data_IF_971065386902
#
_entry.id   IF_971065386902
#
_cell.length_a   1.000
_cell.length_b   1.000
_cell.length_c   1.000
_cell.angle_alpha   90.00
_cell.angle_beta   90.00
_cell.angle_gamma   90.00
#
_symmetry.space_group_name_H-M   'P 1'
#
loop_
_entity.id
_entity.type
_entity.pdbx_description
1 polymer ?
#
# COMPACT_ATOMS: atom_id res chain seq x y z
N UNK A 1 -11.34 -21.94 -21.37
CA UNK A 1 -10.57 -20.54 -20.75
C UNK A 1 -10.72 -19.93 -19.51
N UNK A 2 -12.06 -19.85 -19.12
CA UNK A 2 -12.60 -19.33 -17.61
C UNK A 2 -11.50 -20.20 -16.63
N UNK A 3 -11.59 -21.58 -16.86
CA UNK A 3 -10.68 -22.14 -15.84
C UNK A 3 -9.32 -21.80 -15.49
N UNK A 4 -8.68 -21.79 -16.58
CA UNK A 4 -7.33 -21.03 -16.45
C UNK A 4 -7.20 -20.17 -15.89
N UNK A 5 -7.81 -19.09 -16.35
CA UNK A 5 -8.03 -17.42 -16.28
C UNK A 5 -8.09 -17.67 -14.35
N UNK A 6 -8.79 -18.26 -13.63
CA UNK A 6 -9.48 -18.35 -12.60
C UNK A 6 -8.41 -19.34 -11.92
N UNK A 7 -7.56 -19.84 -12.32
CA UNK A 7 -6.32 -20.67 -11.44
C UNK A 7 -5.15 -19.71 -11.18
N UNK A 8 -5.07 -18.84 -12.13
CA UNK A 8 -3.84 -17.88 -12.09
C UNK A 8 -4.53 -16.56 -10.74
N UNK A 9 -5.55 -16.19 -11.33
CA UNK A 9 -5.57 -15.04 -10.06
C UNK A 9 -6.07 -15.83 -8.74
N UNK A 10 -6.52 -16.82 -8.64
CA UNK A 10 -6.25 -17.88 -7.42
C UNK A 10 -4.99 -17.93 -6.72
N UNK A 11 -3.77 -18.04 -7.51
CA UNK A 11 -2.61 -18.18 -7.57
C UNK A 11 -2.19 -16.82 -6.69
N UNK A 12 -2.53 -15.45 -7.30
CA UNK A 12 -2.13 -14.49 -7.26
C UNK A 12 -2.38 -13.99 -5.45
N UNK A 13 -3.70 -14.10 -5.64
CA UNK A 13 -4.84 -14.05 -4.26
C UNK A 13 -4.04 -14.76 -3.28
N UNK A 14 -3.27 -15.85 -3.75
CA UNK A 14 -2.94 -16.96 -2.30
C UNK A 14 -1.83 -16.60 -1.96
N UNK A 15 -0.95 -16.40 -2.90
CA UNK A 15 0.44 -15.54 -2.91
C UNK A 15 0.61 -14.55 -2.34
N UNK A 16 -0.24 -13.32 -2.56
CA UNK A 16 -0.92 -11.91 -1.50
C UNK A 16 -1.26 -12.41 0.10
N UNK A 17 -1.86 -13.34 0.18
CA UNK A 17 -2.04 -13.43 1.23
C UNK A 17 -1.72 -13.94 2.29
N UNK A 18 -0.34 -14.91 1.45
CA UNK A 18 0.50 -15.88 2.24
C UNK A 18 1.99 -14.66 2.39
N UNK A 19 2.06 -13.86 1.77
CA UNK A 19 2.82 -12.49 1.78
C UNK A 19 2.48 -11.88 2.88
N UNK A 20 1.24 -11.87 3.50
CA UNK A 20 0.70 -10.97 4.12
C UNK A 20 1.05 -11.40 5.44
N UNK A 21 0.01 -12.60 5.47
CA UNK A 21 0.29 -13.48 7.01
C UNK A 21 1.53 -13.68 7.19
N UNK A 22 3.12 -14.04 6.76
CA UNK A 22 4.37 -13.69 6.97
C UNK A 22 4.52 -13.03 7.46
N UNK A 23 4.72 -11.29 6.68
CA UNK A 23 4.82 -10.38 7.13
C UNK A 23 4.00 -9.83 8.64
N UNK A 24 2.78 -10.21 8.79
CA UNK A 24 2.28 -10.53 10.22
C UNK A 24 2.67 -10.63 11.24
N UNK A 25 2.78 -12.41 10.84
CA UNK A 25 3.82 -12.73 11.88
C UNK A 25 4.83 -12.32 12.69
N UNK A 26 5.41 -12.17 11.58
CA UNK A 26 6.73 -11.32 11.51
C UNK A 26 6.75 -10.19 12.52
N UNK A 27 5.65 -9.26 12.27
CA UNK A 27 5.25 -8.18 13.14
C UNK A 27 5.48 -8.54 14.68
N UNK A 28 4.37 -9.69 14.62
CA UNK A 28 3.57 -10.03 15.80
C UNK A 28 4.41 -10.43 16.84
N UNK A 29 5.39 -11.32 16.28
CA UNK A 29 6.80 -11.78 16.82
C UNK A 29 8.02 -10.95 17.31
N UNK A 30 7.96 -9.89 16.54
CA UNK A 30 9.00 -8.71 16.70
C UNK A 30 8.19 -7.47 18.22
N UNK A 31 7.14 -7.68 18.24
CA UNK A 31 6.72 -7.17 18.91
C UNK A 31 6.23 -7.67 20.46
N UNK A 32 6.48 -9.00 20.64
CA UNK A 32 6.70 -9.92 21.94
C UNK A 32 5.49 -10.28 21.57
N UNK A 33 4.13 -10.63 20.80
CA UNK A 33 3.20 -11.14 21.23
C UNK A 33 1.80 -10.02 21.68
N UNK A 34 2.41 -9.03 21.22
CA UNK A 34 1.43 -8.10 22.04
C UNK A 34 0.62 -7.47 20.66
N UNK A 35 -0.63 -7.66 20.28
CA UNK A 35 -1.33 -6.87 19.26
C UNK A 35 -2.81 -6.13 20.26
N UNK A 36 -3.33 -4.87 19.96
CA UNK A 36 -3.50 -3.87 20.82
C UNK A 36 -4.81 -3.24 18.85
N UNK A 37 -5.55 -3.46 19.73
CA UNK A 37 -7.25 -2.49 19.10
C UNK A 37 -6.91 -1.04 17.98
N UNK A 38 -5.83 -0.13 18.88
CA UNK A 38 -5.18 0.95 18.38
C UNK A 38 -4.28 0.65 17.43
N UNK A 39 -3.60 -0.47 17.30
CA UNK A 39 -2.79 -0.84 15.93
C UNK A 39 -3.80 -1.45 14.63
N UNK A 40 -4.64 -2.26 15.27
CA UNK A 40 -5.50 -2.67 14.48
C UNK A 40 -5.97 -1.50 13.58
N UNK A 41 -6.62 -0.02 14.67
CA UNK A 41 -6.69 1.14 13.73
C UNK A 41 -5.87 1.84 13.11
N UNK A 42 -4.46 2.03 14.02
CA UNK A 42 -3.39 2.37 12.69
C UNK A 42 -3.33 1.88 11.57
N UNK A 43 -3.35 0.30 11.30
CA UNK A 43 -2.66 -0.70 10.54
C UNK A 43 -4.20 -0.27 9.41
N UNK A 44 -5.57 -0.09 9.74
CA UNK A 44 -6.38 0.25 8.65
C UNK A 44 -6.83 0.82 8.24
N UNK A 45 -5.95 2.42 8.93
CA UNK A 45 -6.12 3.80 8.99
C UNK A 45 -4.78 4.08 7.66
N UNK A 46 -3.94 3.49 7.68
CA UNK A 46 -2.67 3.48 6.48
C UNK A 46 -3.07 2.45 5.42
N UNK A 47 -4.00 1.29 5.51
CA UNK A 47 -4.09 0.56 4.39
C UNK A 47 -5.43 1.43 3.89
N UNK A 48 -6.32 1.68 4.33
CA UNK A 48 -7.49 2.28 3.59
C UNK A 48 -7.22 2.96 2.25
N UNK A 49 -6.13 4.27 2.41
CA UNK A 49 -6.01 4.47 1.06
C UNK A 49 -5.57 4.30 0.04
N UNK A 50 -4.72 2.91 0.34
CA UNK A 50 -3.74 2.35 -0.71
C UNK A 50 -5.25 1.26 -1.26
N UNK A 51 -5.93 0.61 -0.61
CA UNK A 51 -7.00 0.43 -1.17
C UNK A 51 -8.18 0.92 -2.07
N UNK A 52 -8.48 2.09 -1.61
CA UNK A 52 -8.82 3.18 -2.09
C UNK A 52 -7.90 3.90 -3.88
N UNK A 53 -7.02 3.89 -3.14
CA UNK A 53 -6.33 4.30 -4.82
C UNK A 53 -5.86 2.84 -5.72
N UNK A 54 -6.10 1.58 -5.26
CA UNK A 54 -5.82 0.57 -6.29
C UNK A 54 -7.66 0.06 -6.80
N UNK A 55 -8.24 0.66 -6.27
CA UNK A 55 -10.40 0.85 -6.98
C UNK A 55 -10.12 1.46 -7.63
N UNK A 56 -9.25 2.81 -7.46
CA UNK A 56 -9.48 3.80 -8.67
C UNK A 56 -8.72 3.41 -9.93
N UNK A 57 -7.62 2.86 -9.51
CA UNK A 57 -6.63 2.48 -10.41
C UNK A 57 -7.10 0.87 -11.32
N UNK A 58 -8.00 0.12 -10.94
CA UNK A 58 -8.75 -0.92 -10.95
C UNK A 58 -9.80 -0.12 -12.29
N UNK A 59 -10.16 0.94 -11.48
CA UNK A 59 -11.49 1.59 -13.05
C UNK A 59 -11.02 2.45 -14.23
N UNK A 60 -9.63 2.69 -13.99
CA UNK A 60 -9.10 3.95 -14.87
C UNK A 60 -8.47 2.32 -15.85
N UNK A 61 -8.10 0.90 -15.90
CA UNK A 61 -7.50 0.00 -16.22
C UNK A 61 -9.30 -0.61 -16.87
N UNK A 62 -10.48 -0.64 -16.44
CA UNK A 62 -11.53 -0.92 -16.71
C UNK A 62 -12.20 0.01 -18.13
N UNK A 63 -11.65 1.41 -18.09
CA UNK A 63 -12.21 2.27 -18.75
C UNK A 63 -10.77 2.47 -20.35
N UNK A 64 -9.75 1.31 -20.27
CA UNK A 64 -9.53 1.46 -21.17
C UNK A 64 -8.14 2.63 -21.23
N UNK A 65 -7.99 2.83 -19.83
CA UNK A 65 -6.31 3.84 -19.40
C UNK A 65 -5.36 3.08 -19.46
N UNK A 66 -3.74 3.49 -18.98
CA UNK A 66 -3.01 3.44 -18.84
C UNK A 66 -2.78 2.73 -17.63
N UNK A 67 -2.05 2.14 -17.18
CA UNK A 67 -1.78 1.73 -15.60
C UNK A 67 -0.79 1.84 -15.29
N UNK A 68 -1.09 2.94 -14.41
CA UNK A 68 -0.54 4.33 -13.68
C UNK A 68 0.41 3.43 -12.18
N UNK A 69 1.26 3.10 -12.22
CA UNK A 69 1.88 2.37 -10.83
C UNK A 69 2.13 3.07 -9.90
N UNK A 70 1.08 3.43 -9.04
CA UNK A 70 0.78 4.28 -8.52
C UNK A 70 1.33 3.02 -7.21
N UNK A 71 1.88 2.04 -6.67
CA UNK A 71 1.94 1.72 -5.98
C UNK A 71 3.65 2.24 -5.11
N UNK A 72 4.98 2.09 -6.11
CA UNK A 72 5.83 2.38 -5.85
C UNK A 72 5.69 4.34 -5.54
N UNK A 73 4.74 5.34 -6.02
CA UNK A 73 4.50 6.41 -6.08
C UNK A 73 4.40 6.65 -4.89
N UNK A 74 3.23 6.12 -3.91
CA UNK A 74 2.59 6.10 -2.57
C UNK A 74 3.93 5.86 -1.66
N UNK A 75 4.80 4.60 -2.16
CA UNK A 75 5.71 4.10 -1.17
C UNK A 75 6.63 5.46 -1.13
N UNK A 76 7.41 5.71 -2.00
CA UNK A 76 8.50 6.72 -2.14
C UNK A 76 7.91 8.16 -1.19
N UNK A 77 6.61 8.53 -1.51
CA UNK A 77 5.83 9.83 -0.76
C UNK A 77 5.86 9.74 0.45
N UNK A 78 5.10 8.42 0.77
CA UNK A 78 5.09 8.46 2.55
C UNK A 78 6.18 8.45 3.15
N UNK A 79 7.15 7.59 2.96
CA UNK A 79 8.50 7.47 3.20
C UNK A 79 9.22 8.46 3.42
N UNK A 80 8.74 9.50 2.20
CA UNK A 80 9.87 11.16 2.65
C UNK A 80 9.04 11.71 3.69
N UNK A 81 7.69 11.55 3.51
CA UNK A 81 6.61 12.34 4.27
C UNK A 81 7.44 12.38 5.81
N UNK A 82 7.59 10.62 6.55
CA UNK A 82 7.64 10.29 7.49
C UNK A 82 9.38 10.66 8.10
N UNK A 83 10.12 10.49 7.25
CA UNK A 83 11.38 11.06 7.32
C UNK A 83 11.73 12.47 7.46
N UNK A 84 10.97 13.15 6.61
CA UNK A 84 10.91 14.59 6.71
C UNK A 84 9.95 15.45 7.85
N UNK A 85 9.25 14.51 8.80
CA UNK A 85 8.38 14.87 9.43
C UNK A 85 9.51 16.15 10.44
N UNK A 86 10.63 15.55 10.94
CA UNK A 86 10.95 16.71 11.81
C UNK A 86 11.17 18.04 11.15
N UNK A 87 11.54 18.57 10.28
CA UNK A 87 11.49 19.51 9.88
C UNK A 87 10.43 20.10 9.70
N UNK A 88 9.19 19.93 10.19
CA UNK A 88 7.75 20.62 10.15
C UNK A 88 6.86 19.81 8.96
N UNK A 89 5.71 20.12 9.50
CA UNK A 89 4.49 18.96 8.63
C UNK A 89 4.43 19.77 7.16
N UNK A 90 4.54 21.27 6.92
CA UNK A 90 4.38 21.75 6.16
C UNK A 90 5.66 21.39 4.45
N UNK A 91 6.93 21.47 5.26
CA UNK A 91 7.92 20.79 4.36
C UNK A 91 7.61 19.61 3.78
N UNK A 92 7.59 18.67 4.91
CA UNK A 92 7.19 17.37 5.03
C UNK A 92 6.79 16.76 3.48
N UNK A 93 5.10 17.27 3.62
CA UNK A 93 3.71 17.37 2.56
C UNK A 93 4.69 17.91 1.61
N UNK A 94 5.44 19.02 1.17
CA UNK A 94 5.39 19.73 0.35
C UNK A 94 6.67 19.00 -0.70
N UNK A 95 7.32 18.16 0.00
CA UNK A 95 8.28 17.62 -0.43
C UNK A 95 8.01 16.35 -0.70
N UNK A 96 7.38 15.55 0.12
CA UNK A 96 6.49 14.18 -0.37
C UNK A 96 5.93 14.48 -1.54
N UNK A 97 4.83 15.56 -1.72
CA UNK A 97 4.18 15.46 -3.06
C UNK A 97 4.81 15.40 -3.82
N UNK A 98 6.01 16.87 -4.20
CA UNK A 98 6.80 16.98 -5.09
C UNK A 98 7.38 15.54 -5.80
N UNK A 99 7.81 14.81 -5.15
CA UNK A 99 8.99 13.41 -5.00
C UNK A 99 7.59 12.69 -5.92
N UNK A 100 6.19 12.73 -5.16
CA UNK A 100 5.44 11.64 -5.91
C UNK A 100 4.91 12.47 -7.89
N UNK A 101 4.82 13.71 -7.53
CA UNK A 101 4.69 14.33 -9.15
C UNK A 101 5.99 13.63 -10.39
N UNK A 102 7.07 13.78 -9.46
CA UNK A 102 8.38 13.68 -10.27
C UNK A 102 8.67 12.00 -10.25
N UNK A 103 7.96 11.36 -9.71
CA UNK A 103 8.60 9.88 -9.66
C UNK A 103 7.20 8.92 -10.50
N UNK A 104 6.33 9.78 -10.97
CA UNK A 104 4.92 9.18 -11.57
C UNK A 104 4.56 10.04 -12.99
#
# INVERSE_FOLDING_TARGET
MTRWLSSIRNSEALGSVAIFALLFATYFVLKGCRYSFFEAGNLATNVLPLVVVGLAQYFVVLVRGIDLSLGPIMAVSGSLAAVLFPLGIVPAIAIALAAGVLTG
#
